data_IF_390970545610
#
_entry.id   IF_390970545610
#
_cell.length_a   1.000
_cell.length_b   1.000
_cell.length_c   1.000
_cell.angle_alpha   90.00
_cell.angle_beta   90.00
_cell.angle_gamma   90.00
#
_symmetry.space_group_name_H-M   'P 1'
#
loop_
_entity.id
_entity.type
_entity.pdbx_description
1 polymer ?
#
# COMPACT_ATOMS: atom_id res chain seq x y z
N UNK A 1 -12.52 -20.59 69.49
CA UNK A 1 -11.69 -21.69 69.11
C UNK A 1 -12.94 -23.07 68.65
N UNK A 2 -13.55 -23.03 67.55
CA UNK A 2 -12.88 -23.48 65.66
C UNK A 2 -13.54 -22.75 64.95
N UNK A 3 -12.40 -22.73 64.13
CA UNK A 3 -12.87 -21.80 62.90
C UNK A 3 -13.48 -23.38 61.35
N UNK A 4 -14.29 -22.23 60.59
CA UNK A 4 -14.40 -22.29 59.17
C UNK A 4 -13.23 -23.38 58.38
N UNK A 5 -13.60 -24.63 58.46
CA UNK A 5 -13.00 -25.02 57.51
C UNK A 5 -13.74 -26.16 57.19
N UNK A 6 -13.97 -26.10 55.98
CA UNK A 6 -14.61 -27.29 54.68
C UNK A 6 -15.29 -26.38 53.87
N UNK A 7 -14.86 -25.35 53.28
CA UNK A 7 -15.58 -24.87 51.62
C UNK A 7 -14.30 -23.81 51.17
N UNK A 8 -12.95 -24.39 51.25
CA UNK A 8 -11.87 -24.26 49.92
C UNK A 8 -11.79 -25.36 49.30
N UNK A 9 -12.05 -25.29 48.04
CA UNK A 9 -11.70 -26.35 46.71
C UNK A 9 -12.67 -26.54 45.85
N UNK A 10 -13.35 -25.66 45.22
CA UNK A 10 -13.69 -25.59 44.00
C UNK A 10 -14.14 -24.68 43.07
N UNK A 11 -13.28 -23.53 43.39
CA UNK A 11 -13.01 -22.54 42.53
C UNK A 11 -11.88 -22.44 41.43
N UNK A 12 -12.08 -23.94 40.62
CA UNK A 12 -10.42 -24.20 40.15
C UNK A 12 -11.22 -24.58 38.33
N UNK A 13 -12.59 -24.64 38.15
CA UNK A 13 -12.71 -25.34 37.03
C UNK A 13 -13.24 -24.31 35.93
N UNK A 14 -11.41 -24.06 35.95
CA UNK A 14 -11.53 -22.87 34.20
C UNK A 14 -12.50 -23.76 32.94
N UNK A 15 -13.85 -22.96 32.87
CA UNK A 15 -14.00 -23.56 31.70
C UNK A 15 -13.86 -24.12 30.32
N UNK A 16 -13.71 -25.25 29.91
CA UNK A 16 -12.77 -25.77 28.40
C UNK A 16 -12.92 -24.72 27.36
N UNK A 17 -12.13 -23.75 27.62
CA UNK A 17 -11.23 -23.03 26.26
C UNK A 17 -12.05 -23.48 25.15
N UNK A 18 -13.04 -22.89 24.73
CA UNK A 18 -13.97 -23.27 23.45
C UNK A 18 -12.56 -23.66 22.36
N UNK A 19 -12.78 -24.93 22.45
CA UNK A 19 -11.62 -25.34 21.43
C UNK A 19 -12.04 -24.48 20.01
N UNK A 20 -11.56 -23.43 19.59
CA UNK A 20 -11.81 -23.01 18.20
C UNK A 20 -11.75 -23.93 17.34
N UNK A 21 -13.05 -23.71 16.33
CA UNK A 21 -13.05 -25.02 15.85
C UNK A 21 -12.43 -24.66 14.41
N UNK A 22 -11.52 -25.33 14.44
CA UNK A 22 -10.58 -26.10 12.98
C UNK A 22 -10.99 -26.71 12.05
N UNK A 23 -10.51 -26.21 11.00
CA UNK A 23 -10.49 -26.79 9.39
C UNK A 23 -9.35 -27.12 9.00
N UNK A 24 -8.98 -28.49 7.73
CA UNK A 24 -7.66 -28.46 6.89
C UNK A 24 -8.16 -27.18 6.33
N UNK A 25 -6.22 -26.95 5.69
CA UNK A 25 -5.86 -26.00 5.15
C UNK A 25 -6.62 -26.39 3.73
N UNK A 26 -6.72 -27.25 3.12
CA UNK A 26 -7.69 -27.69 1.86
C UNK A 26 -9.11 -27.21 1.87
N UNK A 27 -9.88 -27.60 2.93
CA UNK A 27 -11.40 -27.09 3.14
C UNK A 27 -11.18 -25.45 3.12
N UNK A 28 -10.38 -25.08 4.06
CA UNK A 28 -10.46 -23.28 4.33
C UNK A 28 -10.15 -22.98 3.13
N UNK A 29 -9.50 -23.33 2.03
CA UNK A 29 -8.82 -22.94 0.69
C UNK A 29 -10.03 -23.26 -0.26
N UNK A 30 -10.55 -24.27 -0.13
CA UNK A 30 -12.33 -24.35 -1.16
C UNK A 30 -12.94 -23.10 -0.59
N UNK A 31 -13.50 -23.38 0.51
CA UNK A 31 -14.26 -22.54 1.24
C UNK A 31 -13.83 -20.99 0.74
N UNK A 32 -12.80 -20.51 0.59
CA UNK A 32 -12.15 -18.74 0.63
C UNK A 32 -11.87 -18.79 -1.25
N UNK A 33 -12.06 -19.98 -2.09
CA UNK A 33 -12.33 -20.42 -3.40
C UNK A 33 -10.70 -19.77 -3.75
N UNK A 34 -9.50 -20.05 -3.29
CA UNK A 34 -8.16 -20.33 -3.59
C UNK A 34 -7.15 -21.33 -3.35
N UNK A 35 -6.14 -21.02 -4.12
CA UNK A 35 -5.52 -22.72 -4.03
C UNK A 35 -5.07 -22.91 -2.72
N UNK A 36 -4.79 -23.84 -2.20
CA UNK A 36 -3.93 -23.74 -0.64
C UNK A 36 -2.45 -23.34 -0.33
N UNK A 37 -1.91 -23.35 -1.37
CA UNK A 37 -0.49 -22.97 -1.48
C UNK A 37 -0.21 -20.89 -0.93
N UNK A 38 -1.68 -20.39 -1.98
CA UNK A 38 -1.86 -18.73 -1.46
C UNK A 38 -2.44 -18.46 -0.31
N UNK A 39 -4.09 -19.59 0.40
CA UNK A 39 -4.08 -19.66 1.84
C UNK A 39 -2.73 -19.45 2.86
N UNK A 40 -2.30 -20.92 2.29
CA UNK A 40 -1.06 -21.15 3.47
C UNK A 40 -0.09 -19.66 3.71
N UNK A 41 0.72 -18.55 2.36
CA UNK A 41 0.98 -17.74 2.05
C UNK A 41 0.96 -16.52 2.90
N UNK A 42 -0.84 -16.82 2.91
CA UNK A 42 -1.86 -15.43 3.38
C UNK A 42 -1.47 -15.57 4.74
N UNK A 43 -1.67 -16.79 5.36
CA UNK A 43 -1.69 -17.20 7.46
C UNK A 43 -0.50 -17.22 7.80
N UNK A 44 0.77 -17.42 6.92
CA UNK A 44 2.20 -17.29 6.75
C UNK A 44 2.66 -16.01 7.16
N UNK A 45 1.79 -14.80 6.39
CA UNK A 45 2.67 -13.59 6.47
C UNK A 45 1.74 -12.66 7.54
N UNK A 46 0.30 -13.33 8.02
CA UNK A 46 -0.52 -13.02 9.23
C UNK A 46 0.31 -13.54 10.69
N UNK A 47 1.52 -14.37 10.81
CA UNK A 47 1.81 -15.05 11.38
C UNK A 47 0.73 -16.70 12.36
N UNK A 48 0.10 -16.49 11.36
CA UNK A 48 -0.87 -17.63 11.87
C UNK A 48 -0.33 -18.90 11.82
N UNK A 49 0.45 -19.33 10.74
CA UNK A 49 1.35 -20.76 10.88
C UNK A 49 2.59 -20.28 10.51
N UNK A 50 3.71 -21.27 11.11
CA UNK A 50 5.12 -21.12 10.15
C UNK A 50 4.81 -21.20 8.65
N UNK A 51 5.80 -20.51 8.28
CA UNK A 51 6.20 -20.32 6.62
C UNK A 51 6.62 -21.73 6.09
N UNK A 52 7.15 -22.36 6.69
CA UNK A 52 8.51 -23.62 6.48
C UNK A 52 7.51 -24.69 6.33
N UNK A 53 7.43 -25.45 5.12
CA UNK A 53 6.34 -26.57 4.72
C UNK A 53 7.59 -27.49 5.23
N UNK A 54 6.32 -28.25 6.18
CA UNK A 54 6.92 -29.79 6.58
C UNK A 54 5.97 -30.77 6.06
N UNK A 55 6.42 -31.81 5.47
CA UNK A 55 5.79 -32.85 4.50
C UNK A 55 5.42 -33.89 5.87
N UNK A 56 4.11 -34.10 5.42
CA UNK A 56 2.93 -34.99 6.21
C UNK A 56 2.56 -33.82 7.22
N UNK A 57 2.49 -32.32 7.86
CA UNK A 57 2.13 -32.33 8.79
C UNK A 57 1.09 -31.19 8.50
N UNK A 58 -0.23 -31.42 9.49
CA UNK A 58 -1.33 -30.77 9.41
C UNK A 58 -1.44 -29.46 9.32
N UNK A 59 -2.00 -28.75 8.95
CA UNK A 59 -2.18 -27.32 9.44
C UNK A 59 -3.37 -26.99 9.63
N UNK A 60 -3.54 -26.81 10.94
CA UNK A 60 -5.13 -26.72 11.47
C UNK A 60 -5.54 -25.11 11.04
N UNK A 61 -6.40 -24.57 10.29
CA UNK A 61 -6.90 -23.13 10.07
C UNK A 61 -8.00 -22.63 11.26
N UNK A 62 -8.30 -22.14 11.62
CA UNK A 62 -9.21 -21.26 12.69
C UNK A 62 -10.50 -21.23 11.94
N UNK A 63 -11.51 -21.63 12.01
CA UNK A 63 -12.84 -20.67 11.14
C UNK A 63 -12.61 -19.76 11.20
N UNK A 64 -13.07 -18.72 11.91
CA UNK A 64 -12.56 -17.27 12.06
C UNK A 64 -11.82 -16.51 11.41
N UNK A 65 -10.98 -17.00 11.54
CA UNK A 65 -9.94 -16.70 10.31
C UNK A 65 -10.36 -16.95 8.58
N UNK A 66 -10.21 -18.14 8.87
CA UNK A 66 -11.23 -18.95 7.07
C UNK A 66 -12.02 -17.35 6.75
N UNK A 67 -13.48 -17.36 7.66
CA UNK A 67 -13.97 -16.77 7.06
C UNK A 67 -13.70 -14.83 6.97
N UNK A 68 -12.74 -14.29 7.80
CA UNK A 68 -12.35 -12.71 7.87
C UNK A 68 -11.30 -13.09 6.56
N UNK A 69 -10.50 -13.81 6.12
CA UNK A 69 -9.72 -14.02 4.67
C UNK A 69 -10.66 -14.19 3.85
N UNK A 70 -11.57 -14.71 3.82
CA UNK A 70 -12.67 -15.03 2.38
C UNK A 70 -12.61 -13.62 2.43
N UNK A 71 -13.63 -12.87 3.35
CA UNK A 71 -14.25 -11.38 3.52
C UNK A 71 -13.00 -10.47 2.72
N UNK A 72 -12.05 -10.75 3.05
CA UNK A 72 -10.41 -10.03 3.03
C UNK A 72 -10.32 -10.14 1.63
N UNK A 73 -10.47 -11.19 0.82
CA UNK A 73 -10.10 -11.74 -0.21
C UNK A 73 -10.76 -11.38 -1.84
N UNK A 74 -12.13 -11.36 -0.95
CA UNK A 74 -13.50 -10.99 -2.30
C UNK A 74 -13.19 -9.52 -2.48
N UNK A 75 -12.52 -8.86 -1.78
CA UNK A 75 -12.52 -7.30 -1.26
C UNK A 75 -11.22 -6.72 -1.92
N UNK A 76 -10.23 -7.97 -1.91
CA UNK A 76 -8.89 -7.47 -2.63
C UNK A 76 -9.31 -7.34 -4.07
N UNK A 77 -7.50 -6.53 -4.30
CA UNK A 77 -7.76 -6.05 -5.61
C UNK A 77 -6.49 -6.03 -5.78
N UNK A 78 -6.34 -6.53 -7.16
CA UNK A 78 -5.03 -6.87 -8.02
C UNK A 78 -4.28 -5.28 -8.11
N UNK A 79 -2.77 -5.56 -8.71
CA UNK A 79 -2.23 -4.33 -8.71
C UNK A 79 -2.95 -3.41 -9.73
N UNK A 80 -2.98 -4.08 -10.64
CA UNK A 80 -4.16 -3.09 -12.25
C UNK A 80 -5.36 -2.05 -11.67
N UNK A 81 -5.70 -2.65 -10.58
CA UNK A 81 -6.96 -1.77 -9.23
C UNK A 81 -6.59 -1.10 -8.90
N UNK A 82 -5.39 -0.86 -8.19
CA UNK A 82 -4.86 0.32 -7.37
C UNK A 82 -4.85 1.69 -7.79
N UNK A 83 -4.55 1.94 -9.47
CA UNK A 83 -4.68 2.89 -9.82
C UNK A 83 -5.76 4.27 -9.69
N UNK A 84 -6.53 3.66 -9.90
CA UNK A 84 -8.20 4.92 -9.87
C UNK A 84 -8.26 4.47 -8.30
N UNK A 85 -7.70 4.13 -7.41
CA UNK A 85 -7.66 4.05 -6.14
C UNK A 85 -7.06 5.24 -5.33
N UNK A 86 -5.79 5.21 -6.25
CA UNK A 86 -4.62 6.26 -5.85
C UNK A 86 -4.62 7.22 -7.07
N UNK A 87 -5.72 7.37 -7.90
CA UNK A 87 -6.18 8.75 -8.86
C UNK A 87 -4.32 8.80 -9.16
N UNK A 88 -3.55 7.74 -9.92
CA UNK A 88 -2.42 7.81 -10.20
C UNK A 88 -2.36 7.06 -11.48
N UNK A 89 -1.49 7.19 -12.85
CA UNK A 89 -1.26 6.48 -13.80
C UNK A 89 -0.36 5.02 -13.19
N UNK A 90 -0.15 4.14 -13.55
CA UNK A 90 0.70 3.04 -13.56
C UNK A 90 2.05 3.03 -13.10
N UNK A 91 2.85 3.76 -14.18
CA UNK A 91 4.10 4.39 -13.91
C UNK A 91 4.44 4.65 -12.20
N UNK A 92 3.35 5.77 -11.66
CA UNK A 92 3.71 6.15 -10.41
C UNK A 92 3.13 4.87 -9.35
N UNK A 93 2.29 4.36 -9.69
CA UNK A 93 2.10 2.94 -8.80
C UNK A 93 2.73 2.28 -8.69
N UNK A 94 3.33 1.91 -10.14
CA UNK A 94 5.13 0.74 -9.93
C UNK A 94 6.00 1.14 -9.11
N UNK A 95 5.97 2.55 -9.28
CA UNK A 95 7.37 3.18 -8.48
C UNK A 95 6.89 2.92 -6.98
N UNK A 96 6.08 3.29 -6.20
CA UNK A 96 5.11 3.22 -4.54
C UNK A 96 5.46 2.28 -4.18
N UNK A 97 5.01 1.22 -5.83
CA UNK A 97 5.09 -0.80 -5.15
C UNK A 97 6.84 -0.86 -4.62
N UNK A 98 7.30 -0.40 -6.12
CA UNK A 98 8.72 -0.82 -5.89
C UNK A 98 9.84 -1.00 -4.87
N UNK A 99 9.27 0.68 -4.36
CA UNK A 99 10.30 1.65 -3.41
C UNK A 99 9.28 0.63 -1.91
N UNK A 100 8.71 0.09 -1.53
CA UNK A 100 7.76 -0.50 -0.68
C UNK A 100 6.78 0.47 0.14
N UNK A 101 6.47 1.35 -0.42
CA UNK A 101 5.87 2.21 -0.21
C UNK A 101 4.19 1.64 0.45
N UNK A 102 3.62 0.48 -0.70
CA UNK A 102 2.22 0.31 -0.96
C UNK A 102 1.97 -0.85 0.58
N UNK A 103 1.26 -0.82 0.91
CA UNK A 103 0.50 -1.94 1.96
C UNK A 103 0.47 -3.29 1.14
N UNK A 104 1.49 -3.81 0.34
CA UNK A 104 0.63 -5.23 -0.46
C UNK A 104 0.77 -6.47 0.61
N UNK A 105 -0.37 -6.90 0.73
CA UNK A 105 -0.64 -8.15 1.15
C UNK A 105 -0.29 -9.84 0.67
N UNK A 106 -0.14 -9.90 -0.66
CA UNK A 106 0.67 -10.80 -1.19
C UNK A 106 1.47 -10.26 -2.06
N UNK A 107 2.81 -10.29 -1.89
CA UNK A 107 3.43 -9.95 -2.73
C UNK A 107 3.79 -11.10 -4.17
N UNK A 108 4.00 -10.50 -5.06
CA UNK A 108 4.13 -10.81 -6.76
C UNK A 108 5.67 -10.92 -6.97
N UNK A 109 5.03 -11.35 -8.42
CA UNK A 109 7.00 -10.86 -9.28
C UNK A 109 8.10 -11.49 -8.77
N UNK A 110 9.11 -10.68 -8.95
CA UNK A 110 10.40 -10.91 -8.05
C UNK A 110 10.75 -10.82 -6.89
N UNK A 111 9.58 -10.00 -5.99
CA UNK A 111 9.81 -10.47 -4.67
C UNK A 111 8.86 -11.43 -4.11
N UNK A 112 8.14 -12.21 -4.76
CA UNK A 112 7.07 -12.86 -3.94
C UNK A 112 7.22 -14.38 -4.95
N UNK A 113 6.59 -15.74 -4.61
CA UNK A 113 6.22 -16.29 -5.34
C UNK A 113 5.05 -17.10 -6.32
N UNK A 114 5.43 -16.12 -7.41
CA UNK A 114 5.09 -16.56 -8.95
C UNK A 114 3.27 -16.42 -8.90
N UNK A 115 2.98 -15.50 -7.97
CA UNK A 115 1.66 -14.74 -7.79
C UNK A 115 1.29 -13.15 -8.10
N UNK A 116 0.57 -12.70 -8.63
CA UNK A 116 0.14 -11.57 -8.69
C UNK A 116 0.21 -10.54 -7.72
N UNK A 117 0.24 -9.68 -7.57
CA UNK A 117 0.52 -8.71 -6.69
C UNK A 117 -1.32 -8.78 -5.84
N UNK A 118 -1.44 -8.97 -4.95
CA UNK A 118 -2.83 -8.35 -4.30
C UNK A 118 -2.13 -7.79 -3.18
N UNK A 119 -3.46 -6.65 -2.97
CA UNK A 119 -3.46 -5.62 -1.50
C UNK A 119 -5.16 -5.87 -1.53
N UNK A 120 -5.09 -5.41 -0.16
CA UNK A 120 -6.80 -5.20 0.66
C UNK A 120 -6.80 -3.90 0.22
N UNK A 121 -8.11 -3.59 0.09
CA UNK A 121 -8.88 -1.91 -0.39
C UNK A 121 -8.69 -0.86 0.57
N UNK A 122 -9.01 -1.92 1.71
CA UNK A 122 -9.47 -1.07 2.74
C UNK A 122 -7.56 -1.03 3.83
N UNK A 123 -6.91 -1.73 3.17
CA UNK A 123 -5.39 -1.32 3.52
C UNK A 123 -4.73 -0.31 2.50
N UNK A 124 -5.02 0.11 1.54
CA UNK A 124 -4.41 1.12 0.61
C UNK A 124 -5.30 2.32 0.90
N UNK A 125 -6.32 1.96 1.26
CA UNK A 125 -7.57 3.42 1.22
C UNK A 125 -7.02 4.24 2.82
N UNK A 126 -6.87 2.74 3.76
CA UNK A 126 -6.73 3.08 5.30
C UNK A 126 -5.04 3.80 5.47
N UNK A 127 -3.98 2.98 4.10
CA UNK A 127 -2.86 3.89 3.97
C UNK A 127 -2.93 5.25 3.50
N UNK A 128 -3.23 5.63 2.31
CA UNK A 128 -4.18 6.78 2.18
C UNK A 128 -4.72 7.68 2.88
N UNK A 129 -5.44 7.64 3.87
CA UNK A 129 -5.93 8.36 4.82
C UNK A 129 -5.49 8.93 6.10
N UNK A 130 -4.60 7.93 6.59
CA UNK A 130 -3.46 8.21 7.34
C UNK A 130 -2.12 9.15 6.77
N UNK A 131 -2.15 8.83 5.42
CA UNK A 131 -1.16 9.91 4.97
C UNK A 131 -0.96 11.71 3.99
N UNK A 132 -2.72 11.00 4.21
CA UNK A 132 -2.94 12.66 3.50
C UNK A 132 -3.84 13.08 4.64
N UNK A 133 -4.35 12.61 5.89
CA UNK A 133 -4.93 13.05 6.23
C UNK A 133 -6.74 13.55 6.27
N UNK A 134 -7.54 14.32 6.76
CA UNK A 134 -8.71 14.94 6.29
C UNK A 134 -8.09 16.24 5.92
N UNK A 135 -8.47 16.77 4.85
CA UNK A 135 -8.26 18.07 3.78
C UNK A 135 -9.93 18.58 3.61
N UNK A 136 -9.83 19.57 3.08
CA UNK A 136 -10.74 20.26 2.67
C UNK A 136 -10.94 19.92 1.19
N UNK A 137 -12.15 19.82 0.82
CA UNK A 137 -12.26 19.73 -0.47
C UNK A 137 -12.33 20.82 -1.24
N UNK A 138 -11.33 21.35 -2.48
CA UNK A 138 -11.24 22.16 -3.35
C UNK A 138 -11.90 21.74 -4.53
N UNK A 139 -12.79 22.90 -5.54
CA UNK A 139 -12.96 22.74 -7.09
C UNK A 139 -12.10 22.88 -7.55
N UNK A 140 -10.95 24.13 -7.30
CA UNK A 140 -9.68 24.10 -8.16
C UNK A 140 -8.36 24.17 -7.65
N UNK A 141 -7.15 24.02 -7.87
CA UNK A 141 -6.00 23.80 -6.91
C UNK A 141 -5.77 25.40 -7.39
N UNK A 142 -5.22 25.95 -5.84
CA UNK A 142 -4.94 27.38 -5.70
C UNK A 142 -3.59 27.72 -6.38
N UNK A 143 -3.69 29.35 -6.56
CA UNK A 143 -2.16 29.50 -6.90
C UNK A 143 -1.20 29.24 -6.13
N UNK A 144 0.06 28.94 -7.20
CA UNK A 144 1.12 28.35 -6.15
C UNK A 144 1.37 26.89 -5.67
N UNK A 145 -0.14 26.35 -5.77
CA UNK A 145 -0.18 24.79 -5.52
C UNK A 145 -0.08 24.05 -6.62
N UNK A 146 -0.08 22.71 -6.45
CA UNK A 146 -0.50 21.44 -7.53
C UNK A 146 -0.83 20.31 -6.86
N UNK A 147 -1.33 19.46 -7.64
CA UNK A 147 -2.08 18.34 -6.95
C UNK A 147 -0.63 17.41 -7.29
N UNK A 148 -0.81 16.29 -6.23
CA UNK A 148 0.26 15.24 -5.94
C UNK A 148 0.77 14.90 -7.27
N UNK A 149 -0.67 13.90 -7.85
CA UNK A 149 -0.08 13.04 -8.88
C UNK A 149 0.45 14.12 -10.27
N UNK A 150 0.34 15.26 -9.90
CA UNK A 150 1.01 16.21 -11.46
C UNK A 150 2.33 16.29 -10.55
N UNK A 151 2.77 16.20 -9.71
CA UNK A 151 4.17 17.00 -9.17
C UNK A 151 5.38 16.26 -9.98
N UNK A 152 5.49 14.85 -9.92
CA UNK A 152 6.25 13.82 -10.55
C UNK A 152 7.22 14.49 -12.09
N UNK A 153 5.73 14.79 -12.55
CA UNK A 153 6.04 14.98 -13.94
C UNK A 153 6.31 16.57 -13.98
N UNK A 154 5.80 17.60 -13.11
CA UNK A 154 5.77 18.79 -13.66
C UNK A 154 7.29 19.55 -12.41
N UNK A 155 7.30 19.01 -11.39
CA UNK A 155 8.59 19.47 -10.59
C UNK A 155 9.65 18.22 -10.57
N UNK A 156 9.57 17.58 -11.63
CA UNK A 156 10.72 16.06 -11.39
C UNK A 156 11.01 15.73 -10.16
N UNK A 157 10.44 15.56 -9.24
CA UNK A 157 10.33 14.93 -7.70
C UNK A 157 9.55 13.18 -7.91
N UNK A 158 10.70 12.26 -7.00
CA UNK A 158 9.66 10.98 -7.45
C UNK A 158 8.67 11.09 -6.86
N UNK A 159 7.90 9.95 -6.42
CA UNK A 159 6.24 9.95 -6.31
C UNK A 159 6.88 9.35 -3.97
N UNK A 160 7.66 8.52 -4.35
CA UNK A 160 8.20 7.97 -3.14
C UNK A 160 9.37 9.23 -2.15
N UNK A 161 9.88 10.25 -3.03
CA UNK A 161 10.65 11.23 -1.99
C UNK A 161 8.79 11.94 -1.66
N UNK A 162 7.99 12.19 -2.35
CA UNK A 162 6.77 12.80 -1.73
C UNK A 162 6.11 12.18 -0.72
N UNK A 163 5.70 10.89 -1.08
CA UNK A 163 5.48 10.42 0.50
C UNK A 163 6.56 10.48 1.46
N UNK A 164 7.32 9.92 1.59
CA UNK A 164 8.78 10.28 2.45
C UNK A 164 8.54 11.74 2.92
N UNK A 165 8.43 12.64 2.11
CA UNK A 165 8.46 14.00 2.76
C UNK A 165 7.10 14.41 3.54
N UNK A 166 5.68 14.22 2.97
CA UNK A 166 4.76 13.79 3.57
C UNK A 166 4.24 13.32 5.20
N UNK A 167 4.72 12.18 5.22
CA UNK A 167 5.11 11.35 6.05
C UNK A 167 6.20 11.75 7.43
N UNK A 168 7.36 12.86 6.81
CA UNK A 168 8.01 13.43 7.86
C UNK A 168 7.66 14.81 8.43
N UNK A 169 6.54 15.46 7.43
CA UNK A 169 6.08 16.58 7.57
C UNK A 169 6.99 18.05 7.15
N UNK A 170 7.27 17.34 6.23
CA UNK A 170 8.34 18.66 5.06
C UNK A 170 7.30 18.76 4.21
N UNK A 171 6.56 18.37 3.66
CA UNK A 171 4.94 18.49 3.14
C UNK A 171 4.26 18.26 3.52
N UNK A 172 2.96 19.29 3.65
CA UNK A 172 1.95 19.35 4.09
C UNK A 172 0.98 19.19 3.15
N UNK A 173 0.30 18.60 3.00
CA UNK A 173 -1.72 18.41 2.30
C UNK A 173 -2.10 19.94 2.51
N UNK A 174 -2.34 20.83 1.73
CA UNK A 174 -3.43 21.90 1.70
C UNK A 174 -5.04 21.73 1.43
N UNK A 175 -5.51 20.61 1.01
CA UNK A 175 -6.56 20.39 0.28
C UNK A 175 -6.25 19.29 -0.51
N UNK A 176 -7.59 18.98 -1.03
CA UNK A 176 -8.29 17.89 -2.07
C UNK A 176 -9.08 18.47 -3.26
N UNK A 177 -8.60 18.04 -4.41
CA UNK A 177 -9.48 18.06 -5.63
C UNK A 177 -10.96 17.40 -5.67
N UNK A 178 -12.04 18.05 -5.22
CA UNK A 178 -13.04 17.54 -5.25
C UNK A 178 -13.67 16.71 -6.60
N UNK A 179 -13.70 15.50 -6.64
CA UNK A 179 -13.85 14.53 -7.60
C UNK A 179 -13.06 13.80 -8.03
N UNK A 180 -11.37 13.66 -7.48
CA UNK A 180 -10.51 13.17 -7.16
C UNK A 180 -10.15 11.84 -6.42
N UNK A 181 -9.57 10.71 -6.70
CA UNK A 181 -9.22 9.99 -5.45
C UNK A 181 -8.61 11.11 -4.48
N UNK A 182 -8.05 10.34 -3.33
CA UNK A 182 -7.49 11.33 -2.14
C UNK A 182 -6.57 11.30 -2.14
N UNK A 183 -5.59 10.33 -2.68
CA UNK A 183 -3.76 10.61 -2.72
C UNK A 183 -3.21 11.84 -4.14
N UNK A 184 -4.17 11.24 -5.22
CA UNK A 184 -3.78 11.70 -6.64
C UNK A 184 -4.84 13.52 -6.68
N UNK A 185 -5.50 13.22 -6.23
CA UNK A 185 -5.93 14.65 -6.11
C UNK A 185 -5.65 15.48 -4.78
N UNK A 186 -4.47 14.98 -3.52
CA UNK A 186 -3.98 15.66 -2.67
C UNK A 186 -3.26 17.15 -3.49
N UNK A 187 -3.53 18.25 -2.70
CA UNK A 187 -3.32 19.31 -3.19
C UNK A 187 -1.58 20.06 -2.22
N UNK A 188 -0.48 20.24 -2.59
CA UNK A 188 0.47 20.70 -1.70
C UNK A 188 1.44 21.82 -2.19
N UNK A 189 1.61 22.56 -1.90
CA UNK A 189 2.24 24.24 -2.13
C UNK A 189 3.63 23.24 -2.79
N UNK A 190 3.67 24.35 -4.18
CA UNK A 190 5.28 24.13 -4.91
C UNK A 190 6.27 24.20 -4.43
N UNK A 191 6.69 25.48 -3.79
CA UNK A 191 7.29 25.86 -2.86
C UNK A 191 7.92 24.31 -2.28
N UNK A 192 7.26 24.01 -1.64
CA UNK A 192 7.69 22.76 -0.17
C UNK A 192 8.14 21.11 -1.43
N UNK A 193 7.47 21.53 -2.30
CA UNK A 193 7.68 20.59 -3.78
C UNK A 193 8.93 20.70 -4.00
N UNK A 194 9.13 21.75 -4.58
CA UNK A 194 10.81 22.09 -4.89
C UNK A 194 12.38 21.97 -4.03
N UNK A 195 11.32 22.41 -2.36
CA UNK A 195 12.30 22.36 -1.41
C UNK A 195 12.88 20.57 -1.02
N UNK A 196 11.60 20.00 -1.59
CA UNK A 196 12.33 18.34 -1.32
C UNK A 196 12.83 17.97 -2.48
N UNK A 197 13.28 18.51 -3.88
CA UNK A 197 13.77 17.69 -4.77
C UNK A 197 15.29 17.37 -4.69
N UNK A 198 15.22 15.88 -5.11
CA UNK A 198 16.29 15.38 -5.10
C UNK A 198 18.04 16.33 -5.77
N UNK A 199 18.99 16.48 -4.66
CA UNK A 199 19.86 17.30 -5.29
C UNK A 199 20.55 16.83 -6.29
N UNK A 200 20.76 15.42 -7.02
CA UNK A 200 21.36 14.56 -8.22
C UNK A 200 20.12 15.43 -9.48
N UNK A 201 18.76 15.48 -9.20
CA UNK A 201 18.16 15.87 -10.23
C UNK A 201 17.90 17.02 -10.41
N UNK A 202 17.89 18.25 -9.20
CA UNK A 202 18.55 19.24 -9.40
C UNK A 202 19.91 19.66 -10.39
N UNK A 203 20.66 18.73 -9.93
CA UNK A 203 22.06 18.94 -10.69
C UNK A 203 22.10 18.47 -12.29
N UNK A 204 21.43 17.48 -12.68
CA UNK A 204 20.86 17.14 -13.72
C UNK A 204 20.25 17.91 -14.61
N UNK A 205 19.18 18.67 -14.17
CA UNK A 205 18.50 19.59 -14.30
C UNK A 205 19.53 20.90 -15.41
N UNK A 206 20.43 21.55 -14.07
CA UNK A 206 21.24 22.32 -14.46
C UNK A 206 22.25 22.01 -15.53
N UNK A 207 22.86 21.14 -15.66
CA UNK A 207 23.44 20.50 -16.73
C UNK A 207 22.84 20.28 -17.72
N UNK A 208 21.68 20.29 -17.76
CA UNK A 208 20.84 20.44 -19.04
C UNK A 208 20.63 21.46 -20.05
N UNK A 209 20.41 22.88 -18.82
CA UNK A 209 20.36 24.01 -19.09
C UNK A 209 21.66 24.49 -19.61
N UNK A 210 22.91 24.14 -18.64
CA UNK A 210 24.29 24.49 -19.19
C UNK A 210 25.19 24.12 -20.37
N UNK A 211 24.96 22.36 -20.85
CA UNK A 211 25.13 21.85 -21.68
C UNK A 211 25.19 22.31 -22.90
N UNK A 212 26.38 22.90 -23.91
CA UNK A 212 26.21 23.52 -25.06
C UNK A 212 25.25 23.01 -26.04
N UNK A 213 23.98 24.01 -26.78
CA UNK A 213 23.44 23.95 -27.65
C UNK A 213 24.11 23.53 -28.97
N UNK A 214 23.94 22.13 -29.76
CA UNK A 214 24.52 21.46 -30.43
C UNK A 214 24.31 22.62 -31.33
N UNK A 215 25.01 22.91 -32.49
CA UNK A 215 25.00 23.79 -33.51
C UNK A 215 23.36 23.43 -34.41
N UNK A 216 22.79 24.81 -34.44
CA UNK A 216 21.25 24.68 -35.09
C UNK A 216 21.65 24.27 -36.53
N UNK A 217 21.22 22.89 -36.91
CA UNK A 217 21.00 22.13 -37.90
C UNK A 217 19.83 23.05 -38.49
N UNK A 218 20.33 24.23 -39.42
CA UNK A 218 19.33 24.82 -40.24
C UNK A 218 19.00 24.05 -41.26
N UNK A 219 17.55 23.43 -41.32
CA UNK A 219 17.25 22.97 -42.46
C UNK A 219 17.06 23.51 -43.93
N UNK A 220 17.91 23.26 -44.35
CA UNK A 220 17.90 23.43 -45.85
C UNK A 220 16.54 23.21 -46.86
N UNK A 221 15.62 24.33 -46.92
CA UNK A 221 14.80 24.27 -47.93
C UNK A 221 14.88 23.68 -49.10
N UNK A 222 14.24 22.59 -49.52
CA UNK A 222 14.61 22.24 -50.70
C UNK A 222 13.15 22.97 -51.18
N UNK A 223 14.12 23.83 -52.20
CA UNK A 223 12.96 24.46 -53.55
C UNK A 223 12.87 23.29 -54.41
N UNK A 224 11.37 23.47 -55.14
CA UNK A 224 10.97 22.67 -55.61
C UNK A 224 9.56 23.14 -56.32
#
# INVERSE_FOLDING_TARGET
>A
MTVKSLLKGMDGLEAPRQTEATMPLNIAAAKIKVRPGTLRTLLANEGKIRPEKRKGVYVPVRYDDAERLATDYADSVAFAGIEPILGVGRKIAMSLRDAGKLPVWIPGGKMGDKHRYIFRRKDIEGWVDGLMGDVVELDAVPEGCIALAETPLKIKVPTEVLVDAIKEGKVTPVGRLRGKPKFGGTIIKRTDAFAIRPEEITRKLSEKRGGARGPYKKRERKEG
#
